data_IF_450553725646
#
_entry.id   IF_450553725646
#
_cell.length_a   1.000
_cell.length_b   1.000
_cell.length_c   1.000
_cell.angle_alpha   90.00
_cell.angle_beta   90.00
_cell.angle_gamma   90.00
#
_symmetry.space_group_name_H-M   'P 1'
#
loop_
_entity.id
_entity.type
_entity.pdbx_description
1 polymer ?
#
# COMPACT_ATOMS: atom_id res chain seq x y z
N UNK A 1 9.23 3.25 13.24
CA UNK A 1 10.18 2.60 14.34
C UNK A 1 10.28 1.15 14.49
N UNK A 2 8.66 0.03 14.41
CA UNK A 2 8.81 -0.96 14.62
C UNK A 2 9.42 -2.08 13.31
N UNK A 3 9.43 -1.45 12.25
CA UNK A 3 9.77 -1.96 11.10
C UNK A 3 11.59 -1.92 11.13
N UNK A 4 11.86 -0.85 11.40
CA UNK A 4 13.43 -0.61 11.87
C UNK A 4 14.73 -1.71 12.92
N UNK A 5 13.39 -2.09 14.34
CA UNK A 5 13.72 -2.46 14.93
C UNK A 5 13.62 -4.33 15.08
N UNK A 6 12.98 -4.82 13.93
CA UNK A 6 13.16 -6.35 13.62
C UNK A 6 11.36 -6.76 14.55
N UNK A 7 10.55 -5.73 14.56
CA UNK A 7 9.31 -6.25 14.98
C UNK A 7 8.95 -7.13 14.03
N UNK A 8 8.33 -8.66 14.80
CA UNK A 8 7.88 -9.91 14.36
C UNK A 8 6.46 -9.80 14.12
N UNK A 9 5.61 -8.48 14.55
CA UNK A 9 3.90 -8.74 14.11
C UNK A 9 3.86 -7.22 14.72
N UNK A 10 2.60 -6.31 13.63
CA UNK A 10 2.53 -4.68 14.20
C UNK A 10 1.01 -5.05 13.70
N UNK A 11 0.32 -4.84 14.88
CA UNK A 11 -1.16 -4.28 15.31
C UNK A 11 -1.82 -3.29 14.59
N UNK A 12 -2.95 -2.57 15.21
CA UNK A 12 -3.40 -1.15 14.95
C UNK A 12 -3.71 -0.69 13.37
N UNK A 13 -3.38 -0.98 12.36
CA UNK A 13 -3.47 -0.50 11.28
C UNK A 13 -4.89 0.27 11.25
N UNK A 14 -5.34 1.22 11.18
CA UNK A 14 -6.56 2.18 11.46
C UNK A 14 -7.18 2.25 12.30
N UNK A 15 -6.54 2.21 13.52
CA UNK A 15 -6.40 2.66 15.34
C UNK A 15 -6.74 4.14 15.88
N UNK A 16 -7.07 4.46 16.46
CA UNK A 16 -7.67 6.08 16.90
C UNK A 16 -7.81 6.11 17.95
N UNK A 17 -7.72 7.50 18.42
CA UNK A 17 -8.19 7.46 20.31
C UNK A 17 -8.24 6.49 20.80
N UNK A 18 -6.84 6.03 21.05
CA UNK A 18 -5.87 4.85 21.77
C UNK A 18 -6.82 3.79 21.68
N UNK A 19 -7.56 3.63 20.95
CA UNK A 19 -7.98 1.89 20.30
C UNK A 19 -9.33 1.85 20.99
N UNK A 20 -10.22 3.21 20.99
CA UNK A 20 -11.46 3.44 21.09
C UNK A 20 -11.96 3.65 19.34
N UNK A 21 -11.76 3.85 18.65
CA UNK A 21 -12.03 4.13 17.31
C UNK A 21 -11.35 3.10 16.25
N UNK A 22 -11.80 3.08 15.53
CA UNK A 22 -11.15 2.71 13.84
C UNK A 22 -11.49 3.44 12.56
N UNK A 23 -10.58 3.36 11.81
CA UNK A 23 -10.76 4.40 10.42
C UNK A 23 -10.63 3.92 9.42
N UNK A 24 -11.54 3.11 8.15
CA UNK A 24 -11.33 2.83 6.97
C UNK A 24 -10.01 3.51 6.18
N UNK A 25 -10.53 5.17 6.12
CA UNK A 25 -9.60 5.72 5.46
C UNK A 25 -8.12 5.91 5.90
N UNK A 26 -7.59 5.87 7.00
CA UNK A 26 -6.79 5.80 7.84
C UNK A 26 -6.28 4.37 7.71
N UNK A 27 -6.92 3.23 7.73
CA UNK A 27 -6.32 2.04 7.07
C UNK A 27 -5.80 1.97 5.75
N UNK A 28 -6.73 2.00 4.97
CA UNK A 28 -5.90 2.70 3.58
C UNK A 28 -4.85 3.43 3.51
N UNK A 29 -4.66 4.31 4.24
CA UNK A 29 -3.74 4.95 4.20
C UNK A 29 -2.46 4.65 4.39
N UNK A 30 -2.29 4.05 5.74
CA UNK A 30 -1.80 3.01 6.35
C UNK A 30 -1.16 2.11 5.56
N UNK A 31 -1.88 1.16 4.94
CA UNK A 31 -1.41 0.37 3.66
C UNK A 31 -0.66 1.02 2.92
N UNK A 32 -0.77 1.87 2.12
CA UNK A 32 0.01 2.93 0.92
C UNK A 32 1.30 3.43 2.04
N UNK A 33 1.27 3.84 2.86
CA UNK A 33 2.46 3.90 3.90
C UNK A 33 3.04 2.83 4.09
N UNK A 34 2.62 1.40 4.46
CA UNK A 34 3.27 0.07 4.49
C UNK A 34 3.69 -0.42 3.16
N UNK A 35 3.07 -0.32 2.26
CA UNK A 35 3.56 -0.24 0.57
C UNK A 35 5.03 0.78 0.68
N UNK A 36 5.37 1.72 1.27
CA UNK A 36 6.31 2.68 0.97
C UNK A 36 7.21 2.54 1.90
N UNK A 37 7.10 2.06 3.11
CA UNK A 37 8.03 1.19 3.82
C UNK A 37 8.89 0.16 3.44
N UNK A 38 7.83 -1.28 3.28
CA UNK A 38 8.44 -2.32 2.33
C UNK A 38 9.29 -1.53 1.22
N UNK A 39 9.24 -0.72 0.74
CA UNK A 39 9.79 -0.49 -0.91
C UNK A 39 11.38 -0.08 -0.35
N UNK A 40 11.09 1.29 0.37
CA UNK A 40 12.02 1.36 1.32
C UNK A 40 13.33 0.57 2.49
N UNK A 41 12.64 -0.53 3.10
CA UNK A 41 13.27 -1.40 3.53
C UNK A 41 13.97 -2.61 2.67
N UNK A 42 13.19 -2.72 1.42
CA UNK A 42 13.86 -2.93 0.36
C UNK A 42 15.76 -3.27 0.51
N UNK A 43 16.39 -4.62 -0.01
CA UNK A 43 17.81 -4.71 -0.08
C UNK A 43 18.16 -3.78 -1.23
N UNK A 44 19.28 -2.96 -1.27
CA UNK A 44 19.79 -2.71 -2.63
C UNK A 44 20.24 -3.40 -3.59
N UNK A 45 19.74 -3.74 -4.62
CA UNK A 45 20.63 -4.86 -5.37
C UNK A 45 22.17 -3.72 -6.12
N UNK A 46 23.62 -4.54 -6.06
CA UNK A 46 25.03 -3.84 -6.30
C UNK A 46 25.44 -4.73 -7.67
N UNK A 47 24.95 -4.23 -8.73
CA UNK A 47 25.32 -4.97 -9.98
C UNK A 47 25.49 -4.08 -10.84
N UNK A 48 26.25 -4.86 -12.12
CA UNK A 48 26.18 -3.64 -13.28
C UNK A 48 25.13 -3.08 -13.82
N UNK A 49 24.19 -3.63 -13.70
CA UNK A 49 22.65 -2.65 -14.52
C UNK A 49 22.16 -1.44 -13.36
N UNK A 50 22.28 -1.77 -12.26
CA UNK A 50 22.04 -1.26 -11.32
C UNK A 50 22.65 -0.27 -10.88
N UNK A 51 24.30 -0.49 -11.02
CA UNK A 51 25.15 0.27 -10.83
C UNK A 51 25.28 1.89 -11.95
N UNK A 52 24.77 1.52 -13.14
CA UNK A 52 24.48 1.96 -14.36
C UNK A 52 25.30 2.93 -14.60
N UNK A 53 26.68 2.18 -15.09
CA UNK A 53 28.32 3.38 -14.69
C UNK A 53 28.11 3.22 -16.50
N UNK A 54 27.66 2.80 -17.34
CA UNK A 54 27.86 3.28 -18.80
C UNK A 54 26.80 4.07 -19.75
N UNK A 55 25.88 4.23 -18.41
CA UNK A 55 24.59 5.58 -18.60
C UNK A 55 25.18 6.76 -18.63
N UNK A 56 25.70 6.51 -16.88
CA UNK A 56 26.57 8.01 -16.55
C UNK A 56 27.83 8.30 -17.10
N UNK A 57 28.62 7.37 -17.82
CA UNK A 57 29.79 7.50 -18.91
C UNK A 57 29.37 8.32 -20.09
N UNK A 58 28.51 7.69 -20.74
CA UNK A 58 27.44 8.26 -21.96
C UNK A 58 26.94 9.53 -22.34
N UNK A 59 26.02 9.53 -20.66
CA UNK A 59 25.42 10.87 -21.04
C UNK A 59 26.74 12.41 -20.43
N UNK A 60 27.17 11.57 -19.61
CA UNK A 60 27.99 12.89 -18.57
C UNK A 60 27.55 13.75 -17.71
N UNK A 61 28.38 14.60 -17.15
CA UNK A 61 27.52 15.49 -16.22
C UNK A 61 26.55 16.87 -16.77
N UNK A 62 25.80 16.52 -17.92
CA UNK A 62 24.68 17.18 -18.31
C UNK A 62 23.83 16.60 -18.99
N UNK A 63 24.22 15.57 -18.90
CA UNK A 63 23.00 14.43 -20.41
C UNK A 63 21.88 14.44 -19.30
N UNK A 64 20.71 14.18 -20.40
CA UNK A 64 19.27 14.17 -19.51
C UNK A 64 19.22 12.51 -19.45
N UNK A 65 18.48 11.86 -18.66
CA UNK A 65 18.40 10.60 -18.47
C UNK A 65 16.80 10.36 -18.46
N UNK A 66 16.05 10.96 -18.79
CA UNK A 66 14.54 10.82 -18.27
C UNK A 66 13.89 9.78 -20.14
N UNK A 67 14.45 10.23 -21.25
CA UNK A 67 14.35 9.48 -21.99
C UNK A 67 15.13 8.18 -22.72
N UNK A 68 16.74 7.85 -21.05
CA UNK A 68 17.26 7.19 -21.94
C UNK A 68 16.52 5.92 -21.55
N UNK A 69 16.73 4.61 -22.74
CA UNK A 69 16.68 2.79 -22.59
C UNK A 69 16.56 2.76 -20.88
N UNK A 70 18.02 3.08 -20.28
CA UNK A 70 17.77 2.56 -19.23
C UNK A 70 16.37 2.88 -18.51
N UNK A 71 16.60 4.21 -17.70
CA UNK A 71 15.01 4.88 -17.15
C UNK A 71 14.07 4.03 -17.83
N UNK A 72 13.94 3.82 -18.92
CA UNK A 72 12.67 3.40 -19.15
C UNK A 72 12.25 2.10 -19.21
N UNK A 73 13.19 1.28 -19.05
CA UNK A 73 13.09 0.21 -18.81
C UNK A 73 12.77 0.10 -17.07
N UNK A 74 13.50 0.53 -16.12
CA UNK A 74 13.64 0.67 -14.70
C UNK A 74 12.30 1.80 -13.65
N UNK A 75 12.32 2.88 -14.48
CA UNK A 75 11.34 3.77 -13.99
C UNK A 75 9.97 3.27 -13.25
N UNK A 76 9.75 2.18 -13.45
CA UNK A 76 8.10 1.54 -12.95
C UNK A 76 8.68 0.67 -11.91
N UNK A 77 10.00 0.48 -11.58
CA UNK A 77 10.09 -0.68 -10.69
C UNK A 77 10.10 -0.05 -8.91
N UNK A 78 10.40 1.29 -8.87
CA UNK A 78 9.91 1.49 -7.70
C UNK A 78 8.34 1.85 -6.96
N UNK A 79 8.35 1.52 -5.66
CA UNK A 79 7.04 2.28 -5.34
C UNK A 79 6.65 3.51 -5.48
N UNK A 80 5.46 3.42 -6.18
CA UNK A 80 4.38 4.88 -6.32
C UNK A 80 3.20 4.89 -5.53
N UNK A 81 3.30 5.57 -4.79
CA UNK A 81 2.25 5.57 -3.96
C UNK A 81 0.78 6.10 -5.00
N UNK A 82 -0.60 5.30 -4.21
CA UNK A 82 -1.82 5.73 -5.30
C UNK A 82 -2.42 6.49 -4.51
N UNK A 83 -1.90 7.06 -3.17
CA UNK A 83 -2.72 7.95 -2.61
C UNK A 83 -2.19 9.61 -2.51
N UNK A 84 -0.83 9.70 -2.33
CA UNK A 84 0.54 10.53 -2.14
C UNK A 84 0.32 11.42 -3.73
N UNK A 85 -0.65 12.86 -4.22
CA UNK A 85 -0.36 13.69 -5.29
C UNK A 85 0.83 14.28 -4.91
N UNK A 86 1.38 14.09 -6.16
CA UNK A 86 2.89 14.46 -6.58
C UNK A 86 2.94 15.68 -7.56
N UNK A 87 2.12 16.27 -7.94
CA UNK A 87 1.43 16.94 -9.19
C UNK A 87 1.56 18.47 -8.39
N UNK A 88 2.22 19.35 -9.04
CA UNK A 88 2.26 21.04 -8.70
C UNK A 88 0.81 21.32 -8.29
N UNK A 89 1.03 22.13 -7.49
CA UNK A 89 -0.11 22.53 -7.08
C UNK A 89 -1.69 23.63 -7.51
N UNK A 90 -0.76 23.73 -8.67
CA UNK A 90 -2.07 24.41 -9.98
C UNK A 90 -2.92 23.29 -10.33
N UNK A 91 -2.26 22.21 -10.72
CA UNK A 91 -2.68 20.61 -10.69
C UNK A 91 -3.52 20.46 -9.89
N UNK A 92 -3.17 20.23 -8.71
CA UNK A 92 -4.03 20.18 -7.76
C UNK A 92 -5.10 20.84 -7.57
N UNK A 93 -4.84 21.67 -7.55
CA UNK A 93 -6.39 22.40 -7.77
C UNK A 93 -7.24 22.73 -8.32
N UNK A 94 -6.87 22.67 -9.55
CA UNK A 94 -7.66 21.85 -10.76
C UNK A 94 -8.36 21.01 -10.60
N UNK A 95 -7.67 20.24 -10.25
CA UNK A 95 -8.53 18.48 -9.76
C UNK A 95 -9.53 18.61 -8.70
N UNK A 96 -9.51 19.59 -8.28
CA UNK A 96 -10.74 20.02 -6.87
C UNK A 96 -9.62 20.18 -5.80
N UNK A 97 -8.82 19.94 -5.92
CA UNK A 97 -7.94 20.51 -4.25
C UNK A 97 -8.38 19.20 -3.45
N UNK A 98 -7.99 18.23 -3.24
CA UNK A 98 -8.49 16.99 -2.27
C UNK A 98 -7.56 16.87 -1.66
N UNK A 99 -8.27 16.71 -0.28
CA UNK A 99 -6.94 15.95 0.84
C UNK A 99 -6.91 14.73 0.55
N UNK A 100 -5.97 14.05 1.18
CA UNK A 100 -5.39 12.38 1.25
C UNK A 100 -6.42 11.47 1.67
N UNK A 101 -7.00 12.18 2.48
CA UNK A 101 -8.50 11.18 3.23
C UNK A 101 -9.55 11.08 2.66
N UNK A 102 -10.08 12.55 1.74
CA UNK A 102 -10.98 11.95 0.58
C UNK A 102 -10.51 10.93 -0.81
N UNK A 103 -9.24 10.35 -1.11
CA UNK A 103 -8.93 10.02 -2.12
C UNK A 103 -9.01 8.43 -1.12
N UNK A 104 -8.68 8.49 -0.02
CA UNK A 104 -8.56 7.34 0.62
C UNK A 104 -9.80 6.84 0.42
N UNK A 105 -11.02 7.43 1.06
CA UNK A 105 -12.52 7.21 1.42
C UNK A 105 -12.95 6.60 -0.08
N UNK A 106 -12.74 7.50 -1.41
CA UNK A 106 -12.64 6.95 -2.42
C UNK A 106 -12.27 5.67 -3.01
N UNK A 107 -11.32 5.04 -1.98
CA UNK A 107 -10.52 3.64 -2.34
C UNK A 107 -11.42 2.97 -1.44
N UNK A 108 -11.85 3.21 -0.18
CA UNK A 108 -12.50 2.39 0.40
C UNK A 108 -13.67 2.18 -0.33
N UNK A 109 -14.49 2.93 -0.77
CA UNK A 109 -15.78 2.49 -1.72
C UNK A 109 -15.29 1.47 -2.54
N UNK A 110 -14.19 1.89 -3.06
CA UNK A 110 -14.00 0.85 -4.24
C UNK A 110 -13.70 -0.26 -3.99
N UNK A 111 -12.41 -0.58 -2.64
CA UNK A 111 -12.74 -1.65 -2.52
C UNK A 111 -13.91 -2.60 -1.69
N UNK A 112 -14.83 -1.62 -1.56
CA UNK A 112 -16.20 -2.43 -0.71
C UNK A 112 -16.63 -3.16 -1.63
N UNK A 113 -16.90 -2.10 -2.84
CA UNK A 113 -17.62 -2.35 -4.12
C UNK A 113 -17.69 -3.55 -4.69
N UNK A 114 -15.69 -3.41 -5.43
CA UNK A 114 -15.37 -4.26 -6.26
C UNK A 114 -14.82 -5.61 -5.73
N UNK A 115 -14.26 -5.73 -4.40
CA UNK A 115 -13.12 -7.13 -3.79
C UNK A 115 -14.38 -8.09 -3.74
N UNK A 116 -13.97 -9.16 -4.29
CA UNK A 116 -15.05 -10.24 -4.28
C UNK A 116 -13.81 -11.29 -3.47
N UNK A 117 -13.73 -11.97 -2.45
CA UNK A 117 -12.34 -12.90 -2.11
C UNK A 117 -12.73 -14.21 -1.97
N UNK A 118 -11.76 -15.22 -2.65
CA UNK A 118 -12.18 -16.42 -2.85
C UNK A 118 -12.51 -17.14 -1.43
N UNK A 119 -14.12 -17.64 -1.91
CA UNK A 119 -15.07 -18.24 -0.90
C UNK A 119 -14.33 -19.52 -0.46
N UNK A 120 -14.35 -20.00 0.72
CA UNK A 120 -13.75 -20.54 1.53
C UNK A 120 -14.59 -22.20 0.98
N UNK A 121 -13.72 -23.59 1.10
CA UNK A 121 -14.76 -25.06 0.79
C UNK A 121 -15.94 -25.22 1.67
N UNK A 122 -16.94 -25.51 0.80
CA UNK A 122 -18.28 -25.95 0.98
C UNK A 122 -18.39 -26.21 2.67
N UNK A 123 -17.38 -27.11 2.52
CA UNK A 123 -17.28 -27.94 4.09
C UNK A 123 -16.41 -27.46 5.46
N UNK A 124 -15.93 -26.47 4.99
CA UNK A 124 -14.90 -25.43 5.76
C UNK A 124 -16.50 -24.76 6.18
N UNK A 125 -17.01 -24.02 5.33
CA UNK A 125 -17.61 -23.11 5.62
C UNK A 125 -19.22 -23.92 6.63
N UNK A 126 -19.49 -25.12 5.95
CA UNK A 126 -20.57 -25.62 6.79
C UNK A 126 -20.23 -26.49 8.23
N UNK A 127 -18.53 -26.72 8.32
CA UNK A 127 -18.16 -26.50 9.65
C UNK A 127 -18.06 -25.44 10.82
N UNK A 128 -18.07 -24.51 10.11
CA UNK A 128 -17.40 -23.01 10.86
C UNK A 128 -19.18 -22.84 11.41
N UNK A 129 -20.11 -23.02 10.35
CA UNK A 129 -21.59 -22.72 11.22
C UNK A 129 -22.17 -23.64 11.94
N UNK A 130 -21.62 -25.13 11.85
CA UNK A 130 -22.13 -25.84 12.77
C UNK A 130 -21.21 -25.13 14.51
N UNK A 131 -20.54 -24.78 14.39
CA UNK A 131 -19.36 -24.56 15.35
C UNK A 131 -20.24 -23.14 16.33
N UNK A 132 -20.58 -22.13 15.32
CA UNK A 132 -21.53 -21.26 15.85
C UNK A 132 -22.57 -21.45 16.70
N UNK A 133 -23.44 -22.25 15.73
CA UNK A 133 -24.72 -22.33 16.33
C UNK A 133 -24.60 -23.71 17.54
N UNK A 134 -23.39 -24.24 17.59
CA UNK A 134 -23.79 -24.84 18.65
C UNK A 134 -22.80 -24.63 19.86
N UNK A 135 -22.40 -23.04 19.98
CA UNK A 135 -22.12 -22.20 20.75
C UNK A 135 -22.89 -21.35 21.26
N UNK A 136 -23.89 -20.78 20.68
CA UNK A 136 -24.77 -19.90 20.49
C UNK A 136 -26.14 -20.51 21.66
N UNK A 137 -26.67 -21.91 21.38
CA UNK A 137 -27.40 -22.63 21.59
C UNK A 137 -27.02 -22.96 23.18
N UNK A 138 -25.38 -22.95 23.37
CA UNK A 138 -25.02 -23.10 24.80
C UNK A 138 -25.08 -22.10 25.85
N UNK A 139 -24.89 -21.18 25.32
CA UNK A 139 -24.78 -19.57 25.48
C UNK A 139 -26.27 -19.08 26.02
N UNK A 140 -27.45 -19.50 25.43
CA UNK A 140 -28.81 -18.73 25.46
C UNK A 140 -28.97 -17.74 24.95
N UNK A 141 -28.43 -17.72 23.18
CA UNK A 141 -28.71 -16.56 22.38
C UNK A 141 -29.19 -17.29 21.22
#
# INVERSE_FOLDING_TARGET
TALLHGANIVHDVGFMDSGLQGSLQLQVIADDTLGFLRAMTRGVVVDDETLALDVVEELGPTGDYLTNPHTLRHFKEPFYSKLADKGTYSQWQERGAMAMEERAAQQVDRILRDHKPEPLPPDVQRGIREIVEREQARTGH
#
